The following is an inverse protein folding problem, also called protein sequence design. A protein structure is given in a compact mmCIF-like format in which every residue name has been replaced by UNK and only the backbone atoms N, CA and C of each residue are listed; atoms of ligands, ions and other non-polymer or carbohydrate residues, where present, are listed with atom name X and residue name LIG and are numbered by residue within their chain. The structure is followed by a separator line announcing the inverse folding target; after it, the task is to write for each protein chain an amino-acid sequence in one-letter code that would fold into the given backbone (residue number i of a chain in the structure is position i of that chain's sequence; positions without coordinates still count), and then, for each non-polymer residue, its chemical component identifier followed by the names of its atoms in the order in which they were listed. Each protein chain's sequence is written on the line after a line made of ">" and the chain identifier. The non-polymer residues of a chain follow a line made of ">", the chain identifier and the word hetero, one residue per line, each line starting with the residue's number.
data_IF_789170593105
#
_entry.id   IF_789170593105
#
_cell.length_a   1.000
_cell.length_b   1.000
_cell.length_c   1.000
_cell.angle_alpha   90.00
_cell.angle_beta   90.00
_cell.angle_gamma   90.00
#
_symmetry.space_group_name_H-M   'P 1'
#
loop_
_entity.id
_entity.type
_entity.pdbx_description
1 polymer ?
#
# COMPACT_ATOMS: atom_id res chain seq x y z
N UNK A 1 5.28 7.55 12.22
CA UNK A 1 5.46 6.34 12.96
C UNK A 1 6.13 5.72 12.79
N UNK A 2 7.33 5.27 12.50
CA UNK A 2 8.13 4.84 11.35
C UNK A 2 8.43 3.13 12.22
N UNK A 3 8.18 2.62 10.89
CA UNK A 3 8.29 0.92 10.50
C UNK A 3 9.81 0.77 11.20
N UNK A 4 10.84 1.30 11.13
CA UNK A 4 12.37 0.97 11.72
C UNK A 4 12.34 0.48 12.85
N UNK A 5 11.00 1.58 13.61
CA UNK A 5 11.32 0.71 15.34
C UNK A 5 10.65 -0.01 16.17
N UNK A 6 10.40 -1.47 15.17
CA UNK A 6 9.50 -2.28 15.91
C UNK A 6 10.19 -3.71 15.32
N UNK A 7 12.09 -3.68 15.82
CA UNK A 7 12.71 -4.92 15.59
C UNK A 7 12.83 -5.30 17.02
N UNK A 8 12.40 -4.84 18.10
CA UNK A 8 12.49 -5.90 19.11
C UNK A 8 11.59 -6.54 19.89
N UNK A 9 12.21 -7.83 20.15
CA UNK A 9 11.21 -9.42 20.10
C UNK A 9 10.37 -9.72 20.24
N UNK A 10 10.21 -10.53 18.70
CA UNK A 10 10.37 -12.26 18.55
C UNK A 10 10.88 -12.85 17.89
N UNK A 11 10.98 -14.08 18.00
CA UNK A 11 11.90 -14.85 17.20
C UNK A 11 11.08 -15.90 16.35
N UNK A 12 10.54 -14.98 14.89
CA UNK A 12 9.74 -15.73 14.28
C UNK A 12 10.63 -16.34 13.10
N UNK A 13 10.35 -18.33 12.71
CA UNK A 13 11.14 -18.69 11.93
C UNK A 13 10.80 -18.39 10.24
N UNK A 14 10.20 -17.50 10.14
CA UNK A 14 9.98 -16.38 9.14
C UNK A 14 10.67 -16.50 7.96
N UNK A 15 10.86 -16.81 7.42
CA UNK A 15 12.15 -16.50 5.54
C UNK A 15 11.61 -14.80 4.90
N UNK A 16 9.76 -14.83 5.07
CA UNK A 16 9.23 -14.07 4.35
C UNK A 16 9.03 -12.92 4.97
N UNK A 17 8.64 -11.97 4.88
CA UNK A 17 8.15 -10.60 5.56
C UNK A 17 6.96 -10.13 4.43
N UNK A 18 5.81 -10.17 5.06
CA UNK A 18 4.69 -9.38 4.46
C UNK A 18 4.65 -7.39 4.36
N UNK A 19 4.98 -6.66 3.95
CA UNK A 19 4.89 -5.37 4.86
C UNK A 19 3.46 -4.89 4.28
N UNK A 20 2.55 -4.64 4.50
CA UNK A 20 1.32 -4.31 4.12
C UNK A 20 0.63 -2.94 4.79
N UNK A 21 0.09 -2.55 4.75
CA UNK A 21 -0.86 -1.18 5.19
C UNK A 21 -2.05 -1.26 6.03
N UNK A 22 -2.15 -0.72 7.15
CA UNK A 22 -3.57 -0.96 8.23
C UNK A 22 -4.66 -0.70 7.14
N UNK A 23 -4.79 -0.12 5.87
CA UNK A 23 -6.05 -0.25 5.14
C UNK A 23 -6.32 -1.39 4.02
N UNK A 24 -5.02 -2.46 4.43
CA UNK A 24 -5.50 -3.50 3.70
C UNK A 24 -6.20 -4.39 3.94
N UNK A 25 -7.30 -5.12 3.43
CA UNK A 25 -8.22 -5.65 3.94
C UNK A 25 -7.78 -6.94 3.23
N UNK A 26 -7.86 -8.06 3.58
CA UNK A 26 -7.95 -10.01 3.01
C UNK A 26 -8.99 -10.92 2.31
N UNK A 27 -9.16 -10.74 1.33
CA UNK A 27 -10.48 -11.42 0.75
C UNK A 27 -10.20 -12.96 0.87
N UNK A 28 -8.69 -13.16 0.69
CA UNK A 28 -8.63 -14.75 0.94
C UNK A 28 -7.11 -15.32 1.03
N UNK A 29 -6.79 -16.63 1.36
CA UNK A 29 -5.40 -16.40 1.95
C UNK A 29 -4.41 -16.19 0.49
N UNK A 30 -3.31 -15.18 1.45
CA UNK A 30 -2.44 -14.65 0.93
C UNK A 30 -1.40 -15.59 0.73
N UNK A 31 -0.84 -16.85 -0.74
CA UNK A 31 0.37 -17.04 -0.98
C UNK A 31 1.92 -16.30 -1.01
N UNK A 32 2.56 -17.27 -0.18
CA UNK A 32 4.11 -16.16 -0.90
C UNK A 32 4.33 -15.97 -2.81
N UNK A 33 4.02 -14.65 -2.90
CA UNK A 33 4.18 -14.09 -4.48
C UNK A 33 5.70 -14.27 -4.66
N UNK A 34 6.32 -14.28 -3.57
CA UNK A 34 7.54 -13.95 -4.19
C UNK A 34 8.63 -15.20 -4.05
N UNK A 35 9.35 -14.90 -4.88
CA UNK A 35 10.70 -16.28 -4.96
C UNK A 35 11.81 -16.19 -5.00
N UNK A 36 12.81 -16.54 -4.13
CA UNK A 36 13.90 -16.94 -3.52
C UNK A 36 14.23 -15.22 -3.69
N UNK A 37 15.40 -14.57 -4.26
CA UNK A 37 15.50 -13.33 -4.52
C UNK A 37 14.97 -12.01 -5.31
N UNK A 38 13.77 -12.66 -5.41
CA UNK A 38 12.83 -11.87 -6.35
C UNK A 38 11.62 -11.49 -5.97
N UNK A 39 11.71 -10.14 -4.97
CA UNK A 39 10.37 -9.69 -4.14
C UNK A 39 9.03 -9.97 -5.02
N UNK A 40 7.53 -9.76 -4.87
CA UNK A 40 6.22 -9.28 -5.21
C UNK A 40 6.05 -8.30 -4.57
N UNK A 41 5.96 -7.37 -5.23
CA UNK A 41 5.10 -6.29 -4.63
C UNK A 41 4.36 -5.81 -5.78
N UNK A 42 3.47 -4.63 -5.32
CA UNK A 42 2.34 -4.24 -6.89
C UNK A 42 3.00 -2.81 -7.22
N UNK A 43 2.58 -3.00 -8.70
CA UNK A 43 3.17 -1.45 -9.28
C UNK A 43 1.68 -0.45 -9.25
N UNK A 44 2.77 0.45 -8.84
CA UNK A 44 1.72 1.85 -8.90
C UNK A 44 1.80 2.74 -9.91
N UNK A 45 0.52 2.92 -10.65
CA UNK A 45 0.78 3.81 -11.94
C UNK A 45 1.40 5.20 -11.74
N UNK A 46 1.25 6.01 -10.37
CA UNK A 46 1.69 6.95 -9.89
C UNK A 46 3.13 7.60 -9.83
N UNK A 47 3.69 5.77 -9.37
CA UNK A 47 5.43 5.97 -9.44
C UNK A 47 5.92 5.68 -10.64
N UNK A 48 6.80 7.02 -10.64
CA UNK A 48 6.96 7.28 -12.51
C UNK A 48 8.53 7.49 -12.45
N UNK A 49 9.27 6.58 -11.87
CA UNK A 49 10.85 6.87 -11.47
C UNK A 49 11.29 7.77 -12.56
N UNK A 50 11.15 7.30 -14.26
CA UNK A 50 11.29 7.78 -15.75
C UNK A 50 10.91 9.31 -15.83
N UNK A 51 9.58 9.45 -15.57
CA UNK A 51 9.33 11.05 -15.62
C UNK A 51 9.85 12.11 -14.28
N UNK A 52 10.76 11.46 -13.60
CA UNK A 52 10.88 12.30 -12.58
C UNK A 52 12.94 12.07 -12.41
N UNK A 53 13.03 11.95 -13.95
CA UNK A 53 14.42 11.50 -13.81
C UNK A 53 15.53 12.32 -13.28
N UNK A 54 15.09 13.63 -13.00
CA UNK A 54 15.94 14.72 -12.73
C UNK A 54 16.22 14.68 -11.31
N UNK A 55 14.98 14.58 -10.68
CA UNK A 55 14.94 14.38 -9.11
C UNK A 55 15.72 12.98 -8.45
N UNK A 56 15.46 12.25 -9.22
CA UNK A 56 15.73 10.29 -9.37
C UNK A 56 17.33 10.23 -8.75
N UNK A 57 17.96 11.12 -10.03
CA UNK A 57 19.45 11.02 -10.34
C UNK A 57 20.08 11.89 -9.12
N UNK A 58 19.17 12.70 -7.99
CA UNK A 58 20.25 12.54 -6.87
C UNK A 58 20.31 11.74 -5.89
N UNK A 59 19.79 10.50 -5.91
CA UNK A 59 19.62 9.65 -4.96
C UNK A 59 19.96 8.14 -5.96
N UNK A 60 20.16 8.22 -7.22
CA UNK A 60 20.72 7.11 -7.95
C UNK A 60 21.14 7.53 -9.16
N UNK A 61 22.51 7.79 -8.74
CA UNK A 61 23.50 8.30 -9.63
C UNK A 61 23.73 7.26 -11.10
N UNK A 62 24.34 8.04 -12.01
CA UNK A 62 24.28 7.35 -13.39
C UNK A 62 24.99 6.01 -13.51
N UNK A 63 26.15 6.16 -12.49
CA UNK A 63 26.87 4.94 -12.78
C UNK A 63 26.04 3.82 -11.63
N UNK A 64 25.09 3.64 -11.23
CA UNK A 64 24.76 2.70 -10.77
C UNK A 64 23.31 2.31 -11.71
N UNK A 65 23.29 2.61 -13.07
CA UNK A 65 22.51 2.11 -14.05
C UNK A 65 21.19 3.18 -14.12
N UNK A 66 20.60 2.66 -15.33
CA UNK A 66 19.36 3.95 -15.70
C UNK A 66 18.39 3.69 -14.90
N UNK A 67 17.38 4.77 -14.69
CA UNK A 67 16.72 4.85 -14.13
C UNK A 67 15.58 4.14 -14.30
N UNK A 68 15.49 3.37 -15.17
CA UNK A 68 14.27 1.80 -15.62
C UNK A 68 15.18 1.11 -14.78
N UNK A 69 15.55 0.83 -14.56
CA UNK A 69 15.94 -0.50 -12.73
C UNK A 69 15.12 -0.13 -11.82
N UNK A 70 14.70 0.92 -11.64
CA UNK A 70 13.75 1.26 -10.55
C UNK A 70 12.27 1.01 -10.87
N UNK A 71 11.67 -0.08 -10.06
CA UNK A 71 10.51 -1.08 -10.32
C UNK A 71 9.47 0.62 -9.60
N UNK A 72 7.97 0.61 -10.82
CA UNK A 72 7.23 1.05 -10.45
C UNK A 72 6.44 0.79 -8.98
N UNK A 73 7.36 0.84 -8.26
CA UNK A 73 6.49 0.29 -6.81
C UNK A 73 6.49 0.71 -5.47
N UNK A 74 5.77 0.77 -4.34
CA UNK A 74 6.11 1.23 -3.25
C UNK A 74 6.50 0.27 -1.86
N UNK A 75 6.80 0.32 -1.01
CA UNK A 75 7.00 -0.60 0.09
C UNK A 75 5.99 -1.29 0.69
N UNK A 76 4.54 -1.26 -0.52
CA UNK A 76 3.55 -2.12 0.87
C UNK A 76 2.47 -1.88 -0.28
N UNK A 77 1.93 -3.24 -0.61
CA UNK A 77 1.80 -4.61 -0.31
C UNK A 77 3.49 -5.39 -1.36
N UNK A 78 4.48 -5.58 -0.52
CA UNK A 78 5.30 -6.12 -0.81
C UNK A 78 5.91 -7.37 0.21
N UNK A 79 6.02 -8.71 -0.87
CA UNK A 79 6.74 -9.87 0.20
C UNK A 79 7.87 -10.03 -0.02
N UNK A 80 9.18 -9.86 0.66
CA UNK A 80 9.91 -9.67 0.70
C UNK A 80 11.03 -10.80 1.72
N UNK A 81 12.07 -11.19 1.35
CA UNK A 81 12.93 -12.05 2.24
C UNK A 81 13.58 -11.18 2.94
N UNK A 82 13.63 -11.86 4.42
CA UNK A 82 14.02 -11.16 5.43
C UNK A 82 15.51 -10.82 5.41
N UNK A 83 16.34 -11.32 4.90
CA UNK A 83 17.68 -10.93 4.57
C UNK A 83 18.22 -9.84 3.22
N UNK A 84 17.15 -9.40 2.33
CA UNK A 84 17.05 -8.96 1.39
C UNK A 84 16.03 -7.58 2.08
N UNK A 85 15.10 -7.54 2.85
CA UNK A 85 15.04 -6.49 3.60
C UNK A 85 15.89 -5.87 4.34
N UNK A 86 16.30 -6.31 5.04
CA UNK A 86 17.58 -6.66 6.20
C UNK A 86 18.77 -5.79 5.19
N UNK A 87 18.93 -6.06 4.19
CA UNK A 87 20.36 -4.99 3.22
C UNK A 87 19.67 -4.07 2.68
N UNK A 88 18.33 -3.94 2.25
CA UNK A 88 17.74 -2.50 2.12
C UNK A 88 17.34 -1.43 2.85
N UNK A 89 16.97 -2.04 4.04
CA UNK A 89 16.39 -1.18 5.42
C UNK A 89 17.41 0.09 5.55
N UNK A 90 18.43 -0.05 5.96
CA UNK A 90 19.60 1.22 5.95
C UNK A 90 19.53 2.39 5.11
N UNK A 91 19.46 1.55 4.07
CA UNK A 91 19.41 2.71 2.70
C UNK A 91 18.47 3.10 2.54
N UNK A 92 17.39 2.71 2.81
CA UNK A 92 15.74 2.86 2.34
C UNK A 92 15.29 4.37 3.84
N UNK A 93 15.97 4.06 4.46
CA UNK A 93 15.89 5.23 5.97
C UNK A 93 16.71 6.28 5.57
N UNK A 94 17.48 6.29 5.31
CA UNK A 94 18.68 7.55 4.66
C UNK A 94 18.23 7.93 3.56
N UNK A 95 17.75 7.27 2.28
CA UNK A 95 17.32 8.20 0.93
C UNK A 95 15.56 8.76 1.47
N UNK A 96 14.95 8.18 2.67
CA UNK A 96 13.59 8.85 2.81
C UNK A 96 14.33 10.18 3.42
N UNK A 97 15.33 9.83 4.64
CA UNK A 97 15.63 11.47 4.93
C UNK A 97 16.39 12.16 4.44
N UNK A 98 16.89 11.84 3.18
CA UNK A 98 17.64 12.90 2.53
C UNK A 98 16.56 13.61 0.92
N UNK A 99 15.69 12.12 1.06
CA UNK A 99 14.38 13.12 0.12
C UNK A 99 13.83 14.14 0.66
N UNK A 100 13.04 13.66 2.04
CA UNK A 100 12.41 14.51 2.85
C UNK A 100 13.15 16.20 3.48
N UNK A 101 14.49 15.98 3.57
CA UNK A 101 15.16 17.27 3.41
C UNK A 101 15.78 17.83 2.58
N UNK A 102 15.43 18.00 1.11
CA UNK A 102 15.46 18.05 0.18
C UNK A 102 13.90 19.01 -0.50
N UNK A 103 14.16 20.10 -0.31
CA UNK A 103 12.61 20.70 -1.01
C UNK A 103 12.37 20.34 -1.93
N UNK A 104 12.77 20.25 -3.47
CA UNK A 104 12.30 20.05 -4.75
C UNK A 104 11.85 18.55 -4.59
N UNK A 105 12.47 17.79 -4.12
CA UNK A 105 11.96 16.62 -3.69
C UNK A 105 10.96 15.78 -2.89
N UNK A 106 11.12 16.67 -2.07
CA UNK A 106 10.00 16.58 -0.99
C UNK A 106 8.39 17.21 -1.60
N UNK A 107 8.41 18.24 -2.54
CA UNK A 107 7.73 19.05 -3.09
C UNK A 107 6.80 18.04 -4.43
N UNK A 108 8.04 17.07 -4.54
CA UNK A 108 7.67 16.56 -5.74
C UNK A 108 7.14 15.17 -5.65
N UNK A 109 7.25 14.46 -4.73
CA UNK A 109 6.71 13.19 -3.97
C UNK A 109 5.85 13.27 -3.18
N UNK A 110 5.97 13.89 -2.19
CA UNK A 110 4.91 14.39 -1.26
C UNK A 110 5.08 12.98 -0.65
N UNK A 111 3.38 13.16 -0.34
CA UNK A 111 3.06 11.52 0.45
C UNK A 111 3.58 10.08 -0.25
N UNK A 112 4.27 10.05 -1.19
CA UNK A 112 4.35 9.38 -2.22
C UNK A 112 6.29 9.02 -1.55
N UNK A 113 7.11 9.91 -0.93
CA UNK A 113 8.25 9.88 -1.06
C UNK A 113 9.36 8.57 -0.60
N UNK A 114 8.09 7.87 0.92
CA UNK A 114 8.63 6.74 1.57
C UNK A 114 8.95 5.86 0.05
N UNK A 115 7.25 5.84 -0.68
CA UNK A 115 7.70 4.72 -1.65
C UNK A 115 8.71 4.83 -2.74
N UNK A 116 9.00 6.18 -3.40
CA UNK A 116 10.00 6.68 -4.34
C UNK A 116 11.35 6.21 -3.31
N UNK A 117 11.80 6.52 -1.99
CA UNK A 117 12.84 5.90 -1.42
C UNK A 117 13.31 4.80 -1.49
N UNK A 118 11.65 3.72 -1.19
CA UNK A 118 12.15 2.06 -0.94
C UNK A 118 12.25 1.52 -2.49
N UNK A 119 12.04 1.87 -3.57
CA UNK A 119 12.24 1.57 -4.81
C UNK A 119 13.64 2.06 -5.30
N UNK A 120 14.21 3.49 -4.63
CA UNK A 120 15.53 3.95 -5.37
C UNK A 120 16.14 2.59 -4.27
N UNK A 121 16.08 2.48 -3.30
CA UNK A 121 17.05 1.85 -2.21
C UNK A 121 17.41 0.11 -2.77
N UNK A 122 16.09 -0.61 -3.16
CA UNK A 122 16.08 -1.50 -3.72
C UNK A 122 17.08 -1.71 -5.20
N UNK A 123 16.74 -0.45 -6.00
CA UNK A 123 17.40 -0.82 -7.07
C UNK A 123 18.90 -0.22 -6.57
N UNK A 124 19.28 0.07 -6.18
CA UNK A 124 20.61 0.31 -5.58
C UNK A 124 21.62 -0.72 -4.80
N UNK A 125 20.52 -1.56 -4.33
CA UNK A 125 20.77 -2.76 -3.90
C UNK A 125 20.92 -4.05 -4.88
N UNK A 126 20.32 -3.71 -6.34
CA UNK A 126 20.29 -4.67 -7.30
C UNK A 126 18.82 -5.49 -7.06
N UNK A 127 18.10 -5.32 -5.81
CA UNK A 127 16.80 -5.88 -5.75
C UNK A 127 15.76 -5.55 -6.62
N UNK A 128 15.33 -6.26 -7.76
CA UNK A 128 14.14 -6.28 -8.34
C UNK A 128 12.57 -7.06 -7.74
N UNK A 129 11.55 -6.52 -8.34
CA UNK A 129 10.31 -7.28 -7.80
C UNK A 129 9.51 -7.80 -9.38
N UNK A 130 8.80 -8.59 -8.65
CA UNK A 130 8.11 -9.28 -9.49
C UNK A 130 6.80 -8.22 -9.15
N UNK A 131 6.22 -8.02 -10.07
CA UNK A 131 4.99 -7.06 -10.28
C UNK A 131 3.85 -7.64 -10.51
N UNK A 132 3.28 -7.60 -9.37
CA UNK A 132 1.96 -8.25 -9.29
C UNK A 132 0.82 -7.54 -9.46
N UNK A 133 0.12 -7.26 -10.64
CA UNK A 133 -0.85 -6.25 -10.61
C UNK A 133 -2.30 -7.25 -10.29
N UNK A 134 -2.70 -8.40 -9.62
CA UNK A 134 -3.38 -9.28 -8.97
C UNK A 134 -3.63 -9.39 -7.36
N UNK A 135 -2.14 -8.30 -7.06
CA UNK A 135 -1.53 -8.54 -5.73
C UNK A 135 -2.89 -8.01 -4.81
N UNK A 136 -3.59 -6.17 -5.50
CA UNK A 136 -4.26 -5.74 -4.88
C UNK A 136 -5.51 -5.09 -5.70
N UNK A 137 -6.40 -4.88 -5.11
CA UNK A 137 -7.53 -3.47 -6.30
C UNK A 137 -7.73 -2.27 -5.10
N UNK A 138 -7.98 -1.39 -5.76
CA UNK A 138 -8.08 -0.26 -5.03
C UNK A 138 -9.73 0.28 -5.27
N UNK A 139 -10.23 0.31 -4.79
CA UNK A 139 -12.01 0.71 -4.67
C UNK A 139 -11.87 2.21 -4.34
N UNK A 140 -12.71 3.15 -5.13
CA UNK A 140 -14.17 2.63 -5.82
C UNK A 140 -13.57 2.30 -7.33
N UNK A 141 -12.25 2.64 -8.01
CA UNK A 141 -11.96 2.59 -8.94
C UNK A 141 -11.83 1.33 -9.25
N UNK A 142 -11.50 0.18 -9.26
CA UNK A 142 -11.35 -1.67 -9.52
C UNK A 142 -12.57 -1.81 -9.08
N UNK A 143 -13.40 -2.31 -9.50
CA UNK A 143 -14.90 -2.45 -9.81
C UNK A 143 -15.33 -3.98 -8.94
N UNK A 144 -14.44 -4.88 -9.63
CA UNK A 144 -14.39 -6.78 -8.98
C UNK A 144 -13.57 -7.17 -8.50
N UNK A 145 -13.42 -8.22 -7.61
CA UNK A 145 -12.51 -8.40 -6.83
C UNK A 145 -11.40 -9.64 -7.67
N UNK A 146 -11.94 -9.98 -8.78
CA UNK A 146 -11.04 -11.10 -10.10
C UNK A 146 -10.25 -11.94 -9.09
N UNK A 147 -8.88 -12.12 -9.11
CA UNK A 147 -8.11 -12.85 -8.67
C UNK A 147 -7.64 -12.46 -7.48
N UNK A 148 -7.83 -11.37 -6.95
CA UNK A 148 -6.78 -10.54 -6.35
C UNK A 148 -7.10 -10.79 -4.99
N UNK A 149 -6.06 -10.86 -4.03
CA UNK A 149 -5.90 -10.96 -2.85
C UNK A 149 -6.28 -10.25 -1.48
N UNK A 150 -5.89 -8.84 -2.03
CA UNK A 150 -6.20 -7.46 -1.08
C UNK A 150 -7.34 -6.85 -1.56
N UNK A 151 -7.80 -5.84 -0.99
CA UNK A 151 -8.75 -4.82 -0.89
C UNK A 151 -7.82 -3.57 -0.29
N UNK A 152 -7.14 -2.65 -1.02
CA UNK A 152 -6.54 -1.44 -0.27
C UNK A 152 -7.86 -0.57 -0.15
N UNK A 153 -8.28 -0.09 0.86
CA UNK A 153 -9.63 0.71 1.17
C UNK A 153 -8.84 2.61 1.13
N UNK A 154 -7.72 3.12 0.50
CA UNK A 154 -7.24 3.91 0.11
C UNK A 154 -8.26 5.32 -0.11
N UNK A 155 -8.93 5.18 -0.97
CA UNK A 155 -10.14 6.22 -1.55
C UNK A 155 -11.55 6.61 -0.88
N UNK A 156 -12.26 7.20 -0.97
CA UNK A 156 -13.68 7.59 -0.18
C UNK A 156 -14.74 6.88 -1.33
N UNK A 157 -15.11 6.23 -0.97
CA UNK A 157 -16.35 5.63 -1.54
C UNK A 157 -17.75 6.07 -1.32
N UNK A 158 -18.06 7.09 -2.05
CA UNK A 158 -18.95 7.99 -2.02
C UNK A 158 -20.11 7.67 -3.19
N UNK A 159 -21.63 7.18 -2.79
CA UNK A 159 -22.66 6.99 -3.48
C UNK A 159 -23.78 7.77 -3.72
N UNK A 160 -24.53 7.44 -4.61
CA UNK A 160 -26.02 8.31 -4.56
C UNK A 160 -26.85 6.83 -4.09
N UNK A 161 -28.00 6.81 -3.38
CA UNK A 161 -29.15 5.65 -3.32
C UNK A 161 -29.22 4.53 -4.19
N UNK A 162 -29.21 5.52 -5.13
CA UNK A 162 -28.95 4.74 -6.77
C UNK A 162 -27.49 3.97 -7.36
N UNK A 163 -26.59 4.08 -6.63
CA UNK A 163 -25.18 3.21 -6.92
C UNK A 163 -24.41 4.34 -7.79
N UNK A 164 -24.78 5.15 -8.14
CA UNK A 164 -23.66 6.14 -8.83
C UNK A 164 -22.64 6.94 -8.00
N UNK A 165 -21.46 6.86 -8.63
CA UNK A 165 -20.26 7.25 -7.58
C UNK A 165 -20.39 8.57 -7.74
N UNK A 166 -20.26 9.16 -6.43
CA UNK A 166 -20.23 11.00 -6.37
C UNK A 166 -18.78 11.42 -6.91
N UNK A 167 -18.09 12.06 -7.51
CA UNK A 167 -16.58 12.46 -7.10
C UNK A 167 -16.65 13.55 -6.67
N UNK A 168 -15.52 13.72 -6.30
CA UNK A 168 -15.65 14.97 -4.93
C UNK A 168 -16.73 15.57 -4.38
N UNK A 169 -17.59 14.58 -3.89
CA UNK A 169 -18.86 15.00 -3.09
C UNK A 169 -19.25 14.14 -2.50
N UNK A 170 -19.50 14.17 -0.80
CA UNK A 170 -20.24 13.24 -0.08
C UNK A 170 -21.33 12.70 -0.25
N UNK A 171 -21.41 11.35 -0.71
CA UNK A 171 -22.82 11.02 -1.08
C UNK A 171 -23.31 10.56 -0.42
N UNK A 172 -24.69 10.25 -0.63
CA UNK A 172 -25.87 9.19 0.07
C UNK A 172 -25.53 8.55 1.07
N UNK A 173 -24.97 7.41 0.62
CA UNK A 173 -24.19 6.52 0.85
C UNK A 173 -22.66 6.67 0.97
N UNK A 174 -22.03 6.36 2.05
CA UNK A 174 -20.12 6.66 2.11
C UNK A 174 -19.90 5.72 3.12
N UNK A 175 -18.44 5.25 2.35
CA UNK A 175 -17.15 4.72 3.12
C UNK A 175 -15.96 5.21 2.86
N UNK A 176 -15.61 6.07 3.69
CA UNK A 176 -14.42 6.37 3.92
C UNK A 176 -13.34 6.86 5.43
N UNK A 177 -12.20 6.05 4.79
CA UNK A 177 -11.50 5.87 6.17
C UNK A 177 -11.18 7.04 7.43
N UNK A 178 -11.08 8.25 6.28
CA UNK A 178 -11.12 9.53 6.93
C UNK A 178 -12.24 10.07 7.34
N UNK A 179 -13.45 9.26 7.67
CA UNK A 179 -14.58 9.69 8.14
C UNK A 179 -14.69 9.23 9.69
N UNK A 180 -13.32 8.38 10.08
CA UNK A 180 -12.92 7.51 11.14
C UNK A 180 -11.17 7.67 11.97
N UNK A 181 -10.98 8.85 11.83
CA UNK A 181 -9.47 9.22 12.21
C UNK A 181 -9.80 8.92 13.97
N UNK A 182 -10.99 9.19 14.92
CA UNK A 182 -10.71 9.32 16.28
C UNK A 182 -10.83 7.54 16.81
N UNK A 183 -10.99 6.98 15.92
CA UNK A 183 -11.81 5.41 16.10
C UNK A 183 -12.09 4.95 15.09
N UNK A 184 -12.19 3.53 15.55
CA UNK A 184 -12.42 2.10 14.44
C UNK A 184 -14.01 2.87 13.66
N UNK A 185 -14.05 2.31 12.24
CA UNK A 185 -15.30 2.17 11.84
C UNK A 185 -16.48 1.62 12.93
N UNK A 186 -17.66 1.98 12.71
CA UNK A 186 -18.64 1.75 13.99
C UNK A 186 -19.10 -0.11 13.21
N UNK A 187 -19.50 -0.53 14.74
CA UNK A 187 -19.74 -1.68 13.93
C UNK A 187 -21.50 -1.95 13.11
N UNK A 188 -21.54 -2.78 12.22
CA UNK A 188 -22.48 -3.07 11.72
C UNK A 188 -23.00 -1.61 10.24
N UNK A 189 -21.82 -1.81 10.12
CA UNK A 189 -21.96 -0.56 8.59
C UNK A 189 -23.05 -0.81 7.75
N UNK A 190 -23.53 0.27 7.00
CA UNK A 190 -24.92 -0.02 6.28
C UNK A 190 -24.24 -0.91 5.01
N UNK A 191 -24.58 -1.53 4.28
CA UNK A 191 -24.35 -1.91 2.88
C UNK A 191 -25.01 -0.97 1.91
N UNK A 192 -23.64 -1.42 0.88
CA UNK A 192 -23.84 0.34 -0.15
C UNK A 192 -25.21 -0.38 -1.17
N UNK A 193 -25.75 0.65 -1.59
CA UNK A 193 -26.82 0.71 -2.41
C UNK A 193 -26.62 -0.43 -3.67
N UNK A 194 -27.95 -0.76 -3.78
CA UNK A 194 -27.78 -1.40 -5.23
C UNK A 194 -27.06 -0.97 -6.35
N UNK A 195 -26.38 -1.40 -7.45
CA UNK A 195 -25.82 -1.19 -8.18
C UNK A 195 -24.44 -0.60 -8.12
N UNK A 196 -23.79 -0.85 -6.47
CA UNK A 196 -22.67 -0.56 -6.26
C UNK A 196 -21.92 -1.69 -6.63
N UNK A 197 -20.26 -1.67 -7.15
CA UNK A 197 -19.48 -2.25 -7.39
C UNK A 197 -19.41 -3.47 -5.91
N UNK A 198 -19.01 -4.83 -7.03
CA UNK A 198 -18.29 -5.98 -5.93
C UNK A 198 -17.47 -5.44 -4.94
N UNK A 199 -16.43 -4.79 -5.35
CA UNK A 199 -15.34 -4.74 -4.14
C UNK A 199 -15.62 -3.71 -3.28
N UNK A 200 -16.55 -2.65 -3.69
CA UNK A 200 -16.90 -1.37 -2.48
C UNK A 200 -18.35 -2.76 -1.51
N UNK A 201 -18.88 -3.75 -2.15
CA UNK A 201 -19.75 -4.06 -1.48
C UNK A 201 -18.99 -5.35 -0.40
N UNK A 202 -17.87 -5.58 -1.02
CA UNK A 202 -17.18 -7.23 -0.13
C UNK A 202 -16.22 -6.17 0.94
N UNK A 203 -15.48 -5.06 0.58
CA UNK A 203 -14.61 -4.01 1.30
C UNK A 203 -15.76 -4.14 2.89
N UNK A 204 -16.79 -3.50 2.82
CA UNK A 204 -17.75 -3.14 3.94
C UNK A 204 -18.42 -4.34 4.73
N UNK A 205 -19.00 -5.82 3.67
CA UNK A 205 -19.28 -6.99 4.27
C UNK A 205 -17.77 -7.01 5.23
N UNK A 206 -16.69 -7.41 4.88
CA UNK A 206 -15.32 -8.17 5.65
C UNK A 206 -14.74 -6.68 6.85
N UNK A 207 -15.38 -5.18 6.83
CA UNK A 207 -15.01 -4.48 8.08
C UNK A 207 -16.57 -4.67 9.01
N UNK A 208 -17.38 -5.56 8.40
CA UNK A 208 -18.59 -5.80 9.58
C UNK A 208 -17.94 -7.29 10.24
N UNK A 209 -17.76 -8.13 9.49
CA UNK A 209 -17.09 -9.28 9.76
C UNK A 209 -16.09 -9.42 10.82
N UNK A 210 -15.26 -8.28 10.31
CA UNK A 210 -14.19 -7.78 11.46
C UNK A 210 -14.79 -7.38 12.59
N UNK A 211 -15.81 -6.52 12.81
CA UNK A 211 -15.65 -5.71 13.31
C UNK A 211 -16.48 -6.42 14.49
N UNK A 212 -17.74 -6.97 13.73
CA UNK A 212 -18.71 -8.12 14.81
C UNK A 212 -17.90 -9.09 15.45
N UNK A 213 -16.63 -9.56 15.06
CA UNK A 213 -16.08 -11.04 15.69
C UNK A 213 -14.47 -10.80 16.28
N UNK A 214 -14.23 -9.15 16.33
CA UNK A 214 -13.07 -8.37 17.25
C UNK A 214 -13.37 -8.10 18.54
N UNK A 215 -13.27 -8.69 19.93
CA UNK A 215 -13.63 -8.19 21.01
C UNK A 215 -13.49 -7.11 21.25
N UNK A 216 -12.29 -6.70 20.93
CA UNK A 216 -12.12 -5.04 21.31
C UNK A 216 -12.09 -3.72 20.37
N UNK A 217 -13.15 -4.35 19.05
CA UNK A 217 -13.50 -3.44 18.27
C UNK A 217 -13.18 -1.74 18.28
N UNK A 218 -14.07 -1.58 19.57
CA UNK A 218 -14.79 -0.32 20.05
C UNK A 218 -13.56 0.52 20.97
N UNK A 219 -12.21 -0.21 21.45
CA UNK A 219 -11.49 0.06 22.32
C UNK A 219 -10.17 1.02 21.52
N UNK A 220 -10.53 0.73 20.00
CA UNK A 220 -9.18 1.52 19.55
C UNK A 220 -8.42 0.96 19.52
N UNK A 221 -6.67 1.29 18.99
CA UNK A 221 -5.73 0.88 19.68
C UNK A 221 -5.27 1.63 20.85
#
# INVERSE_FOLDING_TARGET
>A
MDLCFWYCCFLFSCKYILMAEPDHIFVKPLPNLAYDNDPAAFPFFYITPLEHEKVIRKYYPKERGPVSDIDPIGNSPVIIKKTLLEKIAPTWMNVSIQMKEDEETDKTFGWVLEMYAYAVASALHGVQHILRKDFMIQPPFDTKLENTFIIHFTYGCDYSLKGELTYGKIGEWRFDKRSFLDGPPPRNLTLPPPGVPESVVTLVKKVNEASANLPRWDDGI
#
